data_IF_456520288721
#
_entry.id   IF_456520288721
#
_cell.length_a   1.000
_cell.length_b   1.000
_cell.length_c   1.000
_cell.angle_alpha   90.00
_cell.angle_beta   90.00
_cell.angle_gamma   90.00
#
_symmetry.space_group_name_H-M   'P 1'
#
loop_
_entity.id
_entity.type
_entity.pdbx_description
1 polymer ?
#
# COMPACT_ATOMS: atom_id res chain seq x y z
N UNK A 1 23.34 6.22 -3.90
CA UNK A 1 22.30 5.63 -4.57
C UNK A 1 21.43 4.91 -3.33
N UNK A 2 20.35 5.07 -3.40
CA UNK A 2 19.21 5.01 -2.58
C UNK A 2 19.22 3.01 -2.53
N UNK A 3 19.39 3.04 -0.82
CA UNK A 3 19.33 1.41 -0.53
C UNK A 3 17.58 1.16 -0.67
N UNK A 4 17.54 -0.13 -1.07
CA UNK A 4 16.50 -0.92 -1.11
C UNK A 4 16.53 -2.59 -0.65
N UNK A 5 16.88 -1.87 1.17
CA UNK A 5 17.27 -3.22 2.00
C UNK A 5 15.90 -4.16 1.76
N UNK A 6 16.38 -5.56 1.95
CA UNK A 6 15.35 -6.68 2.28
C UNK A 6 14.42 -6.25 3.72
N UNK A 7 13.08 -6.42 3.88
CA UNK A 7 12.63 -5.95 4.52
C UNK A 7 11.53 -6.91 5.17
N UNK A 8 11.69 -7.22 6.63
CA UNK A 8 10.51 -8.73 6.91
C UNK A 8 9.32 -7.93 7.47
N UNK A 9 8.34 -8.83 6.99
CA UNK A 9 7.22 -8.55 7.36
C UNK A 9 6.64 -9.66 7.87
N UNK A 10 5.18 -9.26 8.79
CA UNK A 10 4.76 -10.14 9.85
C UNK A 10 5.68 -11.18 10.03
N UNK A 11 6.58 -11.08 11.54
CA UNK A 11 7.17 -11.11 12.12
C UNK A 11 8.24 -12.06 11.04
N UNK A 12 8.55 -11.58 9.81
CA UNK A 12 9.07 -12.44 8.94
C UNK A 12 8.62 -13.80 7.59
N UNK A 13 7.40 -13.92 8.04
CA UNK A 13 6.82 -15.23 7.06
C UNK A 13 6.60 -14.20 5.70
N UNK A 14 7.17 -13.00 5.34
CA UNK A 14 7.01 -12.39 4.55
C UNK A 14 7.72 -11.24 4.25
N UNK A 15 8.70 -11.21 2.72
CA UNK A 15 9.49 -10.37 2.79
C UNK A 15 9.68 -9.29 1.90
N UNK A 16 9.98 -8.11 1.57
CA UNK A 16 9.43 -7.34 0.59
C UNK A 16 10.77 -6.19 0.30
N UNK A 17 11.53 -5.22 -0.50
CA UNK A 17 12.19 -4.60 -0.79
C UNK A 17 11.96 -3.46 -0.84
N UNK A 18 11.93 -1.90 -0.33
CA UNK A 18 11.86 -0.86 -0.37
C UNK A 18 12.51 -0.14 0.23
N UNK A 19 13.05 1.57 0.20
CA UNK A 19 13.54 2.41 0.27
C UNK A 19 14.06 2.96 2.13
N UNK A 20 15.22 2.65 2.77
CA UNK A 20 15.70 2.86 3.81
C UNK A 20 14.74 4.34 4.68
N UNK A 21 14.24 5.40 3.94
CA UNK A 21 13.36 5.89 4.29
C UNK A 21 12.00 5.61 5.23
N UNK A 22 11.92 4.87 4.85
CA UNK A 22 10.49 4.26 5.05
C UNK A 22 10.65 4.04 6.74
N UNK A 23 10.45 4.67 7.47
CA UNK A 23 9.83 4.09 9.01
C UNK A 23 8.77 3.08 9.80
N UNK A 24 8.97 2.16 10.30
CA UNK A 24 8.27 1.06 10.56
C UNK A 24 7.11 1.97 11.71
N UNK A 25 5.94 2.27 11.89
CA UNK A 25 5.34 2.55 12.51
C UNK A 25 5.13 2.38 13.59
N UNK A 26 5.01 0.45 13.87
CA UNK A 26 4.84 -0.43 14.97
C UNK A 26 6.11 0.66 16.22
N UNK A 27 7.35 0.49 15.82
CA UNK A 27 8.08 1.43 16.80
C UNK A 27 7.72 2.93 17.53
N UNK A 28 6.29 2.81 17.40
CA UNK A 28 5.62 4.35 17.74
C UNK A 28 4.28 3.74 18.69
N UNK A 29 3.44 3.22 17.77
CA UNK A 29 2.28 2.93 17.71
C UNK A 29 1.91 1.40 17.45
N UNK A 30 0.59 0.82 18.03
CA UNK A 30 0.21 -0.36 17.89
C UNK A 30 0.10 0.06 16.77
N UNK A 31 -0.32 -0.95 15.95
CA UNK A 31 -0.88 -1.51 14.81
C UNK A 31 -1.14 -2.73 14.53
N UNK A 32 -2.47 -3.41 13.96
CA UNK A 32 -3.00 -4.18 14.24
C UNK A 32 -2.09 -5.29 13.69
N UNK A 33 -2.12 -6.60 14.06
CA UNK A 33 -1.38 -7.68 13.30
C UNK A 33 -1.77 -8.30 12.28
N UNK A 34 -2.48 -7.92 11.20
CA UNK A 34 -2.80 -8.16 10.16
C UNK A 34 -2.30 -6.89 8.92
N UNK A 35 -1.83 -6.13 9.61
CA UNK A 35 -1.23 -4.69 8.67
C UNK A 35 0.42 -4.62 9.40
N UNK A 36 0.92 -4.34 8.44
CA UNK A 36 2.56 -3.29 8.27
C UNK A 36 2.33 -2.44 7.84
N UNK A 37 3.12 -1.28 8.49
CA UNK A 37 2.67 0.87 7.95
C UNK A 37 3.82 0.77 8.34
N UNK A 38 4.22 1.67 6.74
CA UNK A 38 5.92 1.70 7.04
C UNK A 38 5.20 3.32 6.56
N UNK A 39 6.30 4.61 7.27
CA UNK A 39 6.06 6.24 6.28
C UNK A 39 7.28 6.64 6.08
N UNK A 40 7.00 7.65 5.32
CA UNK A 40 8.69 8.34 4.93
C UNK A 40 7.95 9.99 6.06
N UNK A 41 8.75 10.26 6.90
CA UNK A 41 8.29 11.02 7.92
C UNK A 41 8.27 12.84 7.25
N UNK A 42 9.68 12.66 6.87
CA UNK A 42 9.85 13.86 5.53
C UNK A 42 9.15 14.20 4.38
N UNK A 43 8.32 13.50 4.34
CA UNK A 43 7.68 13.71 3.11
C UNK A 43 6.11 13.15 3.17
N UNK A 44 5.71 12.79 4.30
CA UNK A 44 3.99 11.94 4.37
C UNK A 44 3.89 11.14 3.50
N UNK A 45 4.90 10.36 2.55
CA UNK A 45 4.36 8.84 2.01
C UNK A 45 4.46 8.08 2.76
N UNK A 46 3.39 6.81 2.76
CA UNK A 46 3.27 5.83 3.43
C UNK A 46 3.16 4.56 2.32
N UNK A 47 3.46 3.49 3.05
CA UNK A 47 3.76 2.14 2.55
C UNK A 47 2.40 1.31 3.37
N UNK A 48 1.79 0.77 3.18
CA UNK A 48 1.05 -0.23 3.83
C UNK A 48 0.87 -1.46 3.58
N UNK A 49 0.97 -2.97 3.99
CA UNK A 49 0.46 -3.57 3.68
C UNK A 49 -0.41 -4.71 5.19
N UNK A 50 -1.36 -5.18 4.20
CA UNK A 50 -2.93 -5.57 4.88
C UNK A 50 -2.68 -7.13 4.34
N UNK A 51 -3.30 -7.77 5.62
CA UNK A 51 -3.57 -9.33 4.86
C UNK A 51 -5.33 -9.21 5.25
N UNK A 52 -5.93 -9.69 4.39
CA UNK A 52 -7.79 -9.59 4.56
C UNK A 52 -7.92 -11.08 4.13
N UNK A 53 -9.12 -10.95 4.35
CA UNK A 53 -10.14 -12.83 3.80
C UNK A 53 -10.12 -12.69 2.39
N UNK A 54 -10.37 -13.36 1.24
CA UNK A 54 -10.33 -13.29 -0.44
C UNK A 54 -11.86 -13.01 -0.27
N UNK A 55 -12.16 -12.01 -1.22
CA UNK A 55 -13.28 -11.26 -2.11
C UNK A 55 -13.68 -12.22 -2.69
N UNK A 56 -14.76 -13.21 -2.32
CA UNK A 56 -14.84 -14.21 -3.40
C UNK A 56 -15.95 -13.42 -4.12
N UNK A 57 -16.41 -12.59 -4.09
CA UNK A 57 -17.56 -11.80 -5.01
C UNK A 57 -16.86 -11.02 -6.03
N UNK A 58 -15.79 -10.88 -6.03
CA UNK A 58 -15.09 -10.09 -6.80
C UNK A 58 -13.89 -10.62 -7.36
N UNK A 59 -14.19 -10.74 -8.96
CA UNK A 59 -13.21 -11.20 -10.00
C UNK A 59 -11.78 -10.68 -9.81
N UNK A 60 -10.68 -11.68 -10.36
CA UNK A 60 -9.38 -11.12 -10.31
C UNK A 60 -9.10 -9.84 -11.06
N UNK A 61 -9.96 -9.71 -12.05
CA UNK A 61 -9.57 -9.00 -12.73
C UNK A 61 -10.20 -7.52 -12.57
N UNK A 62 -9.88 -6.41 -12.63
CA UNK A 62 -10.61 -5.26 -11.34
C UNK A 62 -10.45 -5.69 -9.71
N UNK A 63 -10.10 -6.72 -9.58
CA UNK A 63 -10.12 -6.88 -7.83
C UNK A 63 -9.17 -5.27 -7.13
N UNK A 64 -7.87 -4.96 -7.95
CA UNK A 64 -7.29 -3.81 -7.19
C UNK A 64 -8.57 -2.59 -7.20
N UNK A 65 -9.10 -2.10 -8.51
CA UNK A 65 -9.99 -0.95 -8.25
C UNK A 65 -10.72 -1.13 -7.65
N UNK A 66 -11.54 -2.74 -7.26
CA UNK A 66 -12.51 -2.77 -6.43
C UNK A 66 -12.06 -1.78 -4.82
N UNK A 67 -10.98 -2.32 -4.18
CA UNK A 67 -10.16 -1.98 -3.41
C UNK A 67 -10.10 -0.78 -3.29
N UNK A 68 -9.84 -0.29 -4.19
CA UNK A 68 -9.23 1.14 -4.26
C UNK A 68 -10.86 2.12 -4.11
N UNK A 69 -11.51 1.65 -4.43
CA UNK A 69 -13.19 2.50 -4.78
C UNK A 69 -13.72 1.92 -3.17
N UNK A 70 -13.45 1.03 -2.38
CA UNK A 70 -13.40 0.50 -0.79
C UNK A 70 -13.14 1.66 -0.15
N UNK A 71 -11.71 1.31 -0.58
CA UNK A 71 -10.65 2.78 0.56
C UNK A 71 -11.01 4.11 0.43
N UNK A 72 -11.63 4.51 -1.24
CA UNK A 72 -12.17 5.98 -1.50
C UNK A 72 -13.01 6.22 -0.58
N UNK A 73 -14.30 5.15 -0.63
CA UNK A 73 -15.43 5.37 0.46
C UNK A 73 -15.57 5.35 1.74
N UNK A 74 -14.72 4.82 2.41
CA UNK A 74 -13.92 5.13 3.96
C UNK A 74 -13.47 6.03 4.21
N UNK A 75 -12.64 6.78 2.94
CA UNK A 75 -12.66 8.05 3.30
C UNK A 75 -12.50 9.36 2.57
N UNK A 76 -14.33 8.80 2.49
CA UNK A 76 -15.87 9.88 2.03
C UNK A 76 -14.90 10.64 0.45
N UNK A 77 -14.03 10.09 0.19
CA UNK A 77 -13.15 10.57 -1.21
C UNK A 77 -14.31 10.01 -3.04
N UNK A 78 -15.37 9.43 -2.44
CA UNK A 78 -15.61 8.87 -3.97
C UNK A 78 -15.87 10.01 -4.92
N UNK A 79 -16.05 11.42 -4.97
CA UNK A 79 -16.66 12.43 -5.48
C UNK A 79 -15.64 12.61 -6.57
N UNK A 80 -14.21 12.24 -6.40
CA UNK A 80 -12.83 12.66 -6.60
C UNK A 80 -12.00 11.69 -7.33
N UNK A 81 -12.14 10.00 -7.66
CA UNK A 81 -11.53 8.98 -8.14
C UNK A 81 -11.12 8.97 -9.72
N UNK A 82 -9.65 9.25 -10.20
CA UNK A 82 -9.54 9.04 -11.30
C UNK A 82 -8.86 7.81 -11.26
N UNK A 83 -9.66 6.61 -11.66
CA UNK A 83 -9.09 5.47 -11.54
C UNK A 83 -8.66 4.68 -13.23
N UNK A 84 -7.30 4.68 -12.92
CA UNK A 84 -6.14 3.94 -13.84
C UNK A 84 -5.94 2.39 -13.56
N UNK A 85 -7.06 1.32 -14.22
CA UNK A 85 -6.61 -0.04 -13.88
C UNK A 85 -4.70 -0.31 -14.77
N UNK A 86 -3.70 -0.40 -14.06
CA UNK A 86 -2.56 -0.61 -14.62
C UNK A 86 -2.18 -1.84 -15.27
N UNK A 87 -2.06 -2.67 -15.01
CA UNK A 87 -1.92 -4.36 -14.94
C UNK A 87 -2.24 -5.44 -14.18
N UNK A 88 -2.68 -6.84 -14.90
CA UNK A 88 -3.09 -7.64 -14.49
C UNK A 88 -1.99 -8.93 -14.93
N UNK A 89 -1.49 -9.63 -13.85
CA UNK A 89 -0.46 -10.51 -14.30
C UNK A 89 -0.71 -11.79 -13.41
N UNK A 90 -0.13 -12.80 -13.85
CA UNK A 90 -0.04 -13.99 -12.85
C UNK A 90 1.69 -14.05 -12.38
N UNK A 91 1.45 -14.30 -10.87
CA UNK A 91 2.60 -14.69 -10.64
C UNK A 91 3.13 -16.28 -10.11
N UNK A 92 3.95 -16.67 -10.75
CA UNK A 92 3.89 -18.14 -10.60
C UNK A 92 4.81 -18.88 -9.58
N UNK A 93 5.90 -17.63 -9.00
CA UNK A 93 6.52 -17.10 -7.99
C UNK A 93 5.62 -17.44 -6.53
N UNK A 94 5.02 -17.25 -6.61
CA UNK A 94 3.74 -16.92 -5.89
C UNK A 94 3.17 -17.70 -5.49
N UNK A 95 3.29 -19.41 -5.31
CA UNK A 95 2.21 -20.19 -5.35
C UNK A 95 1.68 -20.98 -4.05
N UNK A 96 0.69 -21.42 -4.03
CA UNK A 96 0.54 -22.23 -2.29
C UNK A 96 -0.17 -23.64 -3.32
N UNK A 97 0.75 -25.17 -3.31
CA UNK A 97 -0.29 -25.69 -3.87
C UNK A 97 -0.49 -25.64 -5.28
N UNK A 98 0.34 -25.54 -6.45
CA UNK A 98 0.52 -24.95 -7.58
C UNK A 98 -0.78 -23.89 -7.96
N UNK A 99 -0.99 -23.40 -7.10
CA UNK A 99 -2.26 -21.95 -7.18
C UNK A 99 -1.41 -20.78 -7.09
N UNK A 100 -1.36 -20.61 -8.44
CA UNK A 100 -0.59 -18.92 -8.30
C UNK A 100 -1.19 -18.19 -7.96
N UNK A 101 -0.54 -17.18 -7.65
CA UNK A 101 -1.22 -15.59 -7.37
C UNK A 101 -1.93 -14.91 -8.26
N UNK A 102 -2.59 -14.28 -8.33
CA UNK A 102 -2.84 -13.04 -9.75
C UNK A 102 -2.76 -12.11 -8.69
N UNK A 103 -1.98 -10.92 -9.37
CA UNK A 103 -1.65 -9.65 -8.90
C UNK A 103 -2.65 -8.33 -10.19
N UNK A 104 -3.25 -7.69 -9.48
CA UNK A 104 -4.02 -6.58 -9.98
C UNK A 104 -3.09 -5.17 -9.27
N UNK A 105 -3.10 -3.98 -10.08
CA UNK A 105 -3.00 -2.90 -9.64
C UNK A 105 -3.65 -2.12 -9.99
N UNK A 106 -4.56 -0.99 -9.20
CA UNK A 106 -4.74 0.07 -9.79
C UNK A 106 -4.12 1.87 -8.72
N UNK A 107 -4.45 3.00 -9.65
CA UNK A 107 -3.65 4.11 -9.06
C UNK A 107 -5.20 5.44 -8.93
N UNK A 108 -4.95 6.04 -8.25
CA UNK A 108 -6.21 7.09 -8.47
C UNK A 108 -5.64 8.82 -7.87
N UNK A 109 -6.37 9.26 -7.76
CA UNK A 109 -5.90 10.82 -6.90
C UNK A 109 -7.07 11.00 -6.08
N UNK A 110 -7.37 11.43 -4.86
CA UNK A 110 -8.16 11.11 -3.92
C UNK A 110 -7.88 12.91 -3.11
N UNK A 111 -9.19 12.90 -2.45
CA UNK A 111 -9.10 14.16 -1.35
C UNK A 111 -9.62 13.30 0.15
N UNK A 112 -8.24 13.38 1.23
CA UNK A 112 -8.53 12.43 2.00
C UNK A 112 -7.78 13.73 3.52
N UNK A 113 -8.65 12.98 4.53
CA UNK A 113 -8.34 13.63 5.86
C UNK A 113 -7.64 12.70 6.66
N UNK A 114 -7.10 13.27 7.58
CA UNK A 114 -6.26 12.34 8.71
C UNK A 114 -7.55 11.63 9.35
N UNK A 115 -7.62 10.49 9.63
CA UNK A 115 -9.08 10.21 10.50
C UNK A 115 -9.45 11.23 11.95
N UNK A 116 -8.68 11.95 12.45
CA UNK A 116 -8.86 12.91 13.89
C UNK A 116 -9.14 14.33 12.88
N UNK A 117 -9.23 14.60 11.46
CA UNK A 117 -9.38 15.78 10.76
C UNK A 117 -10.83 15.71 10.56
N UNK A 118 -11.05 17.19 10.38
CA UNK A 118 -12.72 17.60 9.48
C UNK A 118 -12.09 17.51 8.17
N UNK A 119 -12.96 17.42 7.07
CA UNK A 119 -13.03 17.43 5.37
C UNK A 119 -12.37 18.74 5.25
N UNK A 120 -12.12 20.07 5.91
CA UNK A 120 -11.77 21.18 5.58
C UNK A 120 -10.11 20.95 5.80
N UNK A 121 -9.64 19.71 6.35
CA UNK A 121 -7.88 19.52 6.46
C UNK A 121 -8.05 18.69 5.42
N UNK A 122 -8.50 18.19 4.36
CA UNK A 122 -8.07 17.10 3.13
C UNK A 122 -6.95 17.33 2.39
N UNK A 123 -5.88 16.53 2.29
CA UNK A 123 -4.72 16.78 1.47
C UNK A 123 -5.09 16.07 0.38
N UNK A 124 -4.68 16.50 -0.78
CA UNK A 124 -4.47 15.61 -2.32
C UNK A 124 -3.78 15.06 -2.47
N UNK A 125 -4.17 13.64 -2.33
CA UNK A 125 -2.96 12.07 -2.49
C UNK A 125 -3.15 11.43 -4.07
N UNK A 126 -1.48 10.96 -4.21
CA UNK A 126 -2.01 9.74 -5.15
C UNK A 126 -2.07 8.61 -4.33
N UNK A 127 -2.50 8.09 -4.41
CA UNK A 127 -2.79 6.48 -3.97
C UNK A 127 -2.71 5.01 -4.83
N UNK A 128 -1.96 4.56 -4.69
CA UNK A 128 -1.20 3.04 -6.01
C UNK A 128 -1.78 1.83 -4.71
N UNK A 129 -2.22 0.99 -5.40
CA UNK A 129 -2.78 -0.16 -4.71
C UNK A 129 -2.53 -1.42 -5.54
N UNK A 130 -2.43 -2.20 -4.92
CA UNK A 130 -2.07 -4.20 -5.69
C UNK A 130 -2.60 -4.64 -4.62
N UNK A 131 -3.43 -5.28 -5.35
CA UNK A 131 -3.89 -6.67 -5.11
C UNK A 131 -3.39 -8.28 -5.20
N UNK A 132 -2.87 -8.74 -4.45
CA UNK A 132 -2.69 -9.89 -4.45
C UNK A 132 -2.76 -10.95 -4.28
N UNK A 133 -4.03 -11.70 -5.13
CA UNK A 133 -4.83 -12.84 -4.58
C UNK A 133 -4.02 -13.94 -4.34
N UNK A 134 -3.91 -14.53 -3.21
CA UNK A 134 -3.55 -15.67 -2.28
C UNK A 134 -4.53 -16.74 -2.68
N UNK A 135 -5.27 -17.54 -3.93
CA UNK A 135 -6.82 -18.26 -3.43
C UNK A 135 -6.21 -19.74 -2.84
N UNK A 136 -5.45 -20.27 -2.90
CA UNK A 136 -4.71 -21.32 -2.08
C UNK A 136 -4.61 -21.42 -0.61
N UNK A 137 -4.86 -20.22 -0.02
CA UNK A 137 -5.31 -19.77 0.91
C UNK A 137 -5.94 -19.43 1.63
N UNK A 138 -7.00 -18.74 0.69
CA UNK A 138 -7.79 -17.81 1.18
C UNK A 138 -8.01 -16.55 1.49
N UNK A 139 -6.29 -15.79 1.07
CA UNK A 139 -6.51 -14.29 1.41
C UNK A 139 -6.21 -13.05 0.39
N UNK A 140 -6.44 -12.08 0.23
CA UNK A 140 -6.31 -11.17 -0.45
C UNK A 140 -5.18 -10.16 0.24
N UNK A 141 -3.77 -9.96 0.16
CA UNK A 141 -2.86 -9.36 0.43
C UNK A 141 -3.02 -7.70 -0.21
N UNK A 142 -3.26 -6.74 0.53
CA UNK A 142 -3.60 -5.32 -0.12
C UNK A 142 -2.57 -4.71 -0.17
N UNK A 143 -1.78 -3.87 -1.27
CA UNK A 143 -0.58 -3.31 -0.59
C UNK A 143 -1.18 -1.92 -1.30
N UNK A 144 -0.97 -0.85 -0.30
CA UNK A 144 -1.38 0.49 -0.60
C UNK A 144 -0.45 1.70 -0.80
N UNK A 145 0.01 2.14 -1.42
CA UNK A 145 0.78 3.55 -0.87
C UNK A 145 0.55 5.00 -1.29
N UNK A 146 0.83 5.53 -0.63
CA UNK A 146 0.03 7.04 -0.21
C UNK A 146 1.32 8.26 -0.61
N UNK A 147 1.32 8.88 -1.66
CA UNK A 147 1.81 10.10 -2.29
C UNK A 147 1.05 11.42 -2.26
N UNK A 148 1.43 11.69 -1.37
CA UNK A 148 1.15 13.70 -0.97
C UNK A 148 1.46 14.20 -2.46
N UNK A 149 0.94 15.01 -2.89
CA UNK A 149 0.55 15.92 -4.07
C UNK A 149 -0.19 17.75 -3.98
N UNK A 150 -0.65 17.86 -2.89
CA UNK A 150 -0.99 19.20 -1.41
C UNK A 150 -1.24 19.03 -0.18
N UNK A 151 -0.37 19.24 0.44
CA UNK A 151 -1.15 19.16 1.75
C UNK A 151 -1.74 20.53 2.36
N UNK A 152 -2.61 20.10 2.72
CA UNK A 152 -3.50 21.59 3.41
C UNK A 152 -3.43 22.00 4.70
N UNK A 153 -2.93 23.74 4.71
CA UNK A 153 -2.46 24.15 5.58
C UNK A 153 -3.17 24.01 7.26
N UNK A 154 -4.68 23.55 7.27
CA UNK A 154 -5.24 22.56 8.30
C UNK A 154 -4.80 21.31 8.76
N UNK A 155 -3.92 20.51 7.89
CA UNK A 155 -3.71 19.04 8.14
C UNK A 155 -2.68 19.11 8.98
N UNK A 156 -2.70 18.32 10.22
CA UNK A 156 -1.86 17.61 10.84
C UNK A 156 -0.34 17.90 10.38
N UNK A 157 -0.36 17.18 8.98
CA UNK A 157 1.17 17.06 7.96
C UNK A 157 1.59 18.27 7.70
N UNK A 158 1.28 19.22 7.94
CA UNK A 158 1.32 20.64 7.73
C UNK A 158 2.82 21.70 8.64
N UNK A 159 2.39 20.40 9.67
CA UNK A 159 3.41 20.77 11.15
C UNK A 159 4.56 20.13 10.97
N UNK A 160 4.66 18.70 9.89
CA UNK A 160 5.47 17.84 10.29
C UNK A 160 6.64 18.63 8.67
N UNK A 161 6.10 18.31 7.52
CA UNK A 161 6.38 18.96 6.15
C UNK A 161 5.85 19.82 5.50
N UNK A 162 5.46 21.08 6.12
CA UNK A 162 5.03 21.98 5.02
C UNK A 162 3.51 22.35 4.75
N UNK A 163 2.90 23.12 4.34
CA UNK A 163 1.98 23.06 3.43
C UNK A 163 2.07 23.67 2.51
N UNK A 164 1.17 23.55 1.29
CA UNK A 164 1.17 23.58 -0.27
C UNK A 164 1.74 22.36 -0.92
N UNK A 165 1.70 22.92 -2.06
CA UNK A 165 2.35 21.73 -3.01
C UNK A 165 3.64 21.06 -2.62
N UNK A 166 3.37 19.70 -2.65
CA UNK A 166 4.57 19.25 -2.69
C UNK A 166 5.54 18.86 -4.01
N UNK A 167 6.60 18.92 -3.39
CA UNK A 167 7.93 18.53 -3.98
C UNK A 167 8.14 16.90 -3.95
N UNK A 168 8.03 16.61 -5.68
CA UNK A 168 7.97 14.87 -6.32
C UNK A 168 9.55 14.20 -5.61
N UNK A 169 9.57 13.27 -5.13
CA UNK A 169 10.40 12.42 -4.76
C UNK A 169 12.01 12.43 -5.82
N UNK A 170 11.78 12.09 -6.99
CA UNK A 170 12.88 12.21 -7.88
C UNK A 170 13.29 13.47 -8.22
N UNK A 171 12.53 14.39 -7.60
CA UNK A 171 13.16 16.22 -7.61
C UNK A 171 13.83 16.64 -6.93
N UNK A 172 13.69 15.43 -5.27
CA UNK A 172 14.79 15.86 -4.42
C UNK A 172 15.62 14.41 -4.09
N UNK A 173 15.91 13.83 -5.40
CA UNK A 173 17.00 13.43 -5.37
C UNK A 173 16.46 11.48 -4.58
N UNK A 174 15.37 11.50 -4.67
CA UNK A 174 14.65 10.12 -4.30
C UNK A 174 14.06 9.39 -5.03
N UNK A 175 13.84 8.34 -4.87
CA UNK A 175 13.11 7.24 -5.41
C UNK A 175 11.67 7.79 -5.44
N UNK A 176 11.31 7.67 -6.85
CA UNK A 176 9.50 8.14 -7.20
C UNK A 176 8.31 7.07 -5.98
N UNK A 177 7.60 7.51 -5.41
CA UNK A 177 6.41 6.74 -4.41
C UNK A 177 6.14 5.32 -5.73
N UNK A 178 6.13 5.74 -7.14
CA UNK A 178 5.36 4.60 -8.06
C UNK A 178 6.45 4.07 -8.21
N UNK A 179 7.51 4.10 -7.99
CA UNK A 179 8.87 3.09 -7.87
C UNK A 179 9.05 2.14 -6.53
N UNK A 180 9.02 2.66 -5.70
CA UNK A 180 8.92 2.40 -4.07
C UNK A 180 7.87 0.91 -4.46
N UNK A 181 6.67 1.49 -5.32
CA UNK A 181 5.85 0.32 -4.90
C UNK A 181 5.46 -0.15 -6.23
N UNK A 182 5.88 -0.59 -7.11
CA UNK A 182 6.57 -1.46 -7.84
C UNK A 182 7.55 -2.05 -7.30
N UNK A 183 8.61 -1.96 -7.02
CA UNK A 183 9.23 -2.32 -5.77
C UNK A 183 8.67 -3.23 -5.42
N UNK A 184 7.97 -2.84 -4.15
CA UNK A 184 7.35 -3.78 -3.14
C UNK A 184 6.80 -4.45 -3.50
N UNK A 185 5.60 -4.57 -4.33
CA UNK A 185 5.05 -5.55 -5.04
C UNK A 185 5.94 -6.39 -5.88
N UNK A 186 6.38 -6.00 -6.58
CA UNK A 186 7.39 -6.93 -7.58
C UNK A 186 8.97 -8.07 -6.63
N UNK A 187 8.80 -7.45 -5.18
CA UNK A 187 9.71 -8.10 -4.59
C UNK A 187 9.59 -8.32 -3.35
N UNK A 188 7.57 -8.77 -3.27
CA UNK A 188 7.11 -9.18 -2.39
C UNK A 188 7.33 -11.21 -2.68
N UNK A 189 7.67 -11.62 -1.28
CA UNK A 189 8.37 -13.09 -1.40
C UNK A 189 6.96 -13.76 0.06
N UNK A 190 6.54 -15.01 -0.05
CA UNK A 190 6.29 -15.53 0.87
C UNK A 190 7.21 -16.54 1.68
N UNK A 191 7.94 -15.98 2.67
CA UNK A 191 8.52 -17.54 3.46
C UNK A 191 8.28 -18.55 4.09
N UNK A 192 7.48 -18.19 4.56
CA UNK A 192 6.27 -19.12 5.85
C UNK A 192 4.96 -18.81 5.56
N UNK A 193 4.31 -19.94 4.95
CA UNK A 193 2.95 -20.14 4.34
C UNK A 193 2.16 -20.58 5.85
N UNK A 194 2.53 -20.69 6.87
CA UNK A 194 2.18 -21.09 8.05
C UNK A 194 1.48 -19.92 8.69
N UNK A 195 1.87 -18.26 8.03
CA UNK A 195 1.05 -17.26 8.72
C UNK A 195 0.01 -17.19 7.74
N UNK A 196 -0.64 -18.10 7.33
CA UNK A 196 -2.48 -17.77 6.67
C UNK A 196 -3.37 -19.27 7.40
N UNK A 197 -2.39 -19.89 7.98
CA UNK A 197 -3.07 -21.32 8.93
C UNK A 197 -3.08 -22.64 7.77
N UNK A 198 -2.38 -22.29 7.34
CA UNK A 198 -2.31 -23.33 6.17
C UNK A 198 -1.09 -24.52 6.97
N UNK A 199 -2.23 -25.53 7.59
CA UNK A 199 -1.21 -27.01 7.81
C UNK A 199 -0.06 -27.26 6.70
N UNK A 200 0.96 -27.17 6.71
CA UNK A 200 2.17 -27.56 6.19
C UNK A 200 1.81 -29.23 6.41
N UNK A 201 0.47 -29.78 5.38
CA UNK A 201 0.88 -31.01 4.82
C UNK A 201 1.07 -31.37 3.04
#
# INVERSE_FOLDING_TARGET
MEQFPERPLFGGAVSTTFPLRFEDVSNIREVPDHQEVFVDPARDESLIFELLELKHDVEDNGSATWFLQDLAREQGAEGNIVTEQSAVFEAPELQFRNLPAVITTANAQMAISKARQGREAQNLVKVYLANLRLKGVGTDVVITAYEPVFINPLSESASSVGAGLTVPAAQSGRTAMVEVFKQAVSSFRINDWNLFGADAV
#
